data_IF_312983430110
#
_entry.id   IF_312983430110
#
_cell.length_a   1.000
_cell.length_b   1.000
_cell.length_c   1.000
_cell.angle_alpha   90.00
_cell.angle_beta   90.00
_cell.angle_gamma   90.00
#
_symmetry.space_group_name_H-M   'P 1'
#
loop_
_entity.id
_entity.type
_entity.pdbx_description
1 polymer ?
#
# COMPACT_ATOMS: atom_id res chain seq x y z
N UNK A 1 12.11 5.98 -8.96
CA UNK A 1 11.25 6.87 -9.13
C UNK A 1 9.83 5.80 -9.67
N UNK A 2 9.12 5.25 -8.40
CA UNK A 2 8.22 4.22 -9.37
C UNK A 2 6.90 4.34 -9.68
N UNK A 3 6.73 4.35 -10.81
CA UNK A 3 5.43 4.92 -11.73
C UNK A 3 4.08 4.44 -11.26
N UNK A 4 2.76 5.47 -10.86
CA UNK A 4 1.63 5.12 -10.37
C UNK A 4 1.18 3.87 -10.80
N UNK A 5 1.51 3.82 -12.15
CA UNK A 5 1.05 2.42 -12.85
C UNK A 5 1.06 1.46 -12.22
N UNK A 6 2.80 1.05 -12.05
CA UNK A 6 3.31 -0.27 -11.78
C UNK A 6 2.83 -0.69 -10.01
N UNK A 7 2.81 0.98 -9.24
CA UNK A 7 2.15 0.79 -8.27
C UNK A 7 0.80 -0.23 -7.85
N UNK A 8 0.12 0.76 -8.54
CA UNK A 8 -1.29 0.42 -9.20
C UNK A 8 -1.16 -1.49 -9.21
N UNK A 9 -0.57 -1.63 -10.21
CA UNK A 9 -0.76 -3.70 -10.96
C UNK A 9 -0.25 -3.75 -9.24
N UNK A 10 0.97 -4.08 -8.55
CA UNK A 10 1.16 -4.35 -7.44
C UNK A 10 0.36 -4.32 -6.18
N UNK A 11 -0.86 -3.15 -5.75
CA UNK A 11 -1.79 -2.96 -5.34
C UNK A 11 -3.29 -4.43 -5.72
N UNK A 12 -2.96 -3.83 -6.93
CA UNK A 12 -4.05 -5.21 -7.55
C UNK A 12 -3.68 -6.39 -7.60
N UNK A 13 -2.27 -6.87 -7.37
CA UNK A 13 -1.81 -7.77 -7.15
C UNK A 13 -1.88 -8.57 -5.29
N UNK A 14 -1.47 -7.27 -4.87
CA UNK A 14 -1.37 -7.43 -2.87
C UNK A 14 -3.02 -8.41 -2.37
N UNK A 15 -2.38 -8.64 -1.41
CA UNK A 15 -3.42 -9.70 -0.70
C UNK A 15 -4.23 -8.20 0.07
N UNK A 16 -5.78 -8.04 -0.33
CA UNK A 16 -6.52 -6.90 -0.08
C UNK A 16 -7.50 -7.95 0.86
N UNK A 17 -7.28 -7.56 1.94
CA UNK A 17 -8.31 -8.12 3.51
C UNK A 17 -9.45 -6.87 3.89
N UNK A 18 -9.31 -5.71 2.96
CA UNK A 18 -10.54 -4.41 2.96
C UNK A 18 -10.93 -3.98 1.68
N UNK A 19 -11.95 -3.78 1.65
CA UNK A 19 -12.65 -2.82 0.31
C UNK A 19 -11.53 -1.29 0.62
N UNK A 20 -11.09 -1.03 -0.24
CA UNK A 20 -9.90 0.60 -0.38
C UNK A 20 -11.41 1.42 -0.45
N UNK A 21 -11.37 2.29 0.51
CA UNK A 21 -12.16 3.41 0.77
C UNK A 21 -11.50 4.66 0.20
N UNK A 22 -12.48 5.51 -0.56
CA UNK A 22 -11.83 6.74 -1.11
C UNK A 22 -11.28 7.60 0.15
N UNK A 23 -10.85 8.69 -0.26
CA UNK A 23 -9.92 9.58 0.43
C UNK A 23 -9.19 8.83 1.55
N UNK A 24 -8.95 7.60 1.62
CA UNK A 24 -8.25 7.06 2.52
C UNK A 24 -6.67 6.84 2.38
N UNK A 25 -5.62 7.02 3.02
CA UNK A 25 -4.26 6.69 2.93
C UNK A 25 -3.66 5.33 3.27
N UNK A 26 -3.53 4.65 2.47
CA UNK A 26 -2.81 3.27 2.58
C UNK A 26 -1.45 3.20 2.35
N UNK A 27 -0.93 1.84 2.87
CA UNK A 27 0.69 1.96 2.66
C UNK A 27 0.64 0.48 2.31
N UNK A 28 1.61 0.54 1.09
CA UNK A 28 2.05 -0.51 0.85
C UNK A 28 3.52 -1.43 1.15
N UNK A 29 3.24 -2.62 1.55
CA UNK A 29 4.29 -3.44 2.07
C UNK A 29 4.49 -4.83 1.37
N UNK A 30 5.88 -5.16 1.39
CA UNK A 30 6.41 -6.05 0.70
C UNK A 30 6.92 -7.09 2.02
N UNK A 31 5.85 -8.80 1.41
CA UNK A 31 6.25 -10.17 2.67
C UNK A 31 7.17 -10.27 1.93
N UNK A 32 8.00 -11.09 2.81
CA UNK A 32 9.11 -12.15 2.52
C UNK A 32 8.81 -13.43 1.52
N UNK A 33 7.37 -13.19 1.52
CA UNK A 33 6.84 -14.31 0.07
C UNK A 33 7.02 -13.67 -1.13
N UNK A 34 7.47 -12.52 -1.69
CA UNK A 34 7.32 -11.49 -2.39
C UNK A 34 5.68 -11.07 -2.98
N UNK A 35 4.88 -11.63 -2.26
CA UNK A 35 3.04 -11.04 -2.21
C UNK A 35 3.79 -9.55 -1.20
N UNK A 36 2.57 -8.79 -1.84
CA UNK A 36 2.15 -7.34 -1.85
C UNK A 36 1.00 -7.28 -0.59
N UNK A 37 1.53 -6.33 0.37
CA UNK A 37 0.18 -6.47 0.97
C UNK A 37 -0.17 -4.94 1.17
N UNK A 38 -1.74 -4.99 1.30
CA UNK A 38 -1.95 -3.35 1.57
C UNK A 38 -2.58 -3.29 3.36
N UNK A 39 -1.96 -2.33 3.82
CA UNK A 39 -2.08 -1.81 5.06
C UNK A 39 -2.66 -0.32 5.67
N UNK A 40 -3.79 -0.07 6.28
CA UNK A 40 -3.66 1.22 6.98
C UNK A 40 -2.97 1.70 7.75
N UNK A 41 -1.83 0.62 8.59
CA UNK A 41 -1.35 1.11 9.39
C UNK A 41 0.34 1.58 8.71
N UNK A 42 0.69 2.95 9.19
CA UNK A 42 1.84 3.04 8.28
C UNK A 42 3.42 2.43 9.16
N UNK A 43 4.39 2.58 8.47
CA UNK A 43 5.60 2.15 8.64
C UNK A 43 6.21 2.67 10.37
N UNK A 44 5.84 3.62 10.82
CA UNK A 44 5.83 4.58 12.17
C UNK A 44 4.73 4.37 13.46
N UNK A 45 3.83 3.59 12.62
CA UNK A 45 2.61 3.14 13.60
C UNK A 45 2.57 1.43 14.27
N UNK A 46 3.70 0.77 13.08
CA UNK A 46 4.00 -0.06 13.72
C UNK A 46 4.60 -0.33 14.49
N UNK A 47 4.35 -1.11 15.76
CA UNK A 47 5.47 -1.23 17.24
C UNK A 47 6.93 -1.86 16.95
N UNK A 48 7.15 -2.61 17.74
CA UNK A 48 8.79 -2.52 18.16
C UNK A 48 9.43 -3.23 17.00
N UNK A 49 8.76 -4.25 15.99
CA UNK A 49 9.10 -4.57 14.55
C UNK A 49 7.74 -4.84 13.46
N UNK A 50 8.02 -3.79 12.01
CA UNK A 50 7.42 -4.24 11.10
C UNK A 50 8.27 -5.84 10.45
N UNK A 51 7.42 -6.45 10.44
CA UNK A 51 8.08 -7.68 9.67
C UNK A 51 7.69 -7.80 8.27
N UNK A 52 7.31 -6.47 7.61
CA UNK A 52 7.48 -6.19 6.14
C UNK A 52 8.24 -5.25 5.87
N UNK A 53 8.38 -5.46 4.92
CA UNK A 53 9.55 -4.05 3.82
C UNK A 53 8.52 -3.32 3.45
N UNK A 54 8.74 -1.76 4.26
CA UNK A 54 7.33 -0.79 3.46
C UNK A 54 8.13 -0.82 1.91
N UNK A 55 7.26 -0.36 1.18
CA UNK A 55 7.43 -0.03 -0.21
C UNK A 55 6.87 1.65 -0.81
N UNK A 56 5.58 1.74 -0.41
CA UNK A 56 5.10 3.00 -0.34
C UNK A 56 4.25 3.68 0.04
N UNK A 57 3.80 4.64 0.59
CA UNK A 57 1.98 5.08 0.84
C UNK A 57 1.42 5.81 -0.66
N UNK A 58 0.43 4.94 -0.29
CA UNK A 58 -1.03 5.66 -1.29
C UNK A 58 -1.97 5.56 -0.63
N UNK A 59 -2.70 6.66 -2.09
CA UNK A 59 -3.62 7.28 -1.36
C UNK A 59 -4.56 7.05 -2.53
N UNK A 60 -6.16 6.71 -2.29
CA UNK A 60 -7.00 6.26 -2.87
C UNK A 60 -8.14 7.55 -3.20
N UNK A 61 -8.05 8.15 -4.33
CA UNK A 61 -8.59 8.87 -5.10
C UNK A 61 -10.02 8.73 -5.46
N UNK A 62 -10.99 9.60 -5.64
CA UNK A 62 -12.41 9.77 -6.07
C UNK A 62 -13.01 9.03 -7.04
N UNK A 63 -11.95 8.83 -7.78
CA UNK A 63 -11.74 8.16 -9.37
C UNK A 63 -11.46 6.72 -9.55
N UNK A 64 -11.52 6.09 -7.97
CA UNK A 64 -10.68 4.52 -7.75
C UNK A 64 -9.27 4.64 -8.70
N UNK A 65 -8.88 5.64 -8.70
CA UNK A 65 -7.48 5.46 -9.00
C UNK A 65 -6.48 5.79 -7.53
N UNK A 66 -5.07 5.21 -7.72
CA UNK A 66 -4.32 5.32 -6.44
C UNK A 66 -3.10 6.16 -6.46
N UNK A 67 -2.44 7.45 -5.76
CA UNK A 67 -1.96 8.53 -5.72
C UNK A 67 -0.82 8.05 -4.98
N UNK A 68 0.25 7.51 -6.03
CA UNK A 68 1.88 7.70 -4.72
C UNK A 68 2.14 8.87 -3.84
N UNK A 69 1.99 8.87 -2.73
CA UNK A 69 2.47 9.94 -1.49
C UNK A 69 3.96 9.29 -1.40
N UNK A 70 4.77 10.19 -1.66
CA UNK A 70 6.14 9.82 -1.25
C UNK A 70 6.65 10.95 0.18
#
# INVERSE_FOLDING_TARGET
IYKRVEVSEMIYQADMNFEPLMGHTYHLYQRADEKYLLSLVGPSEWGPTCPYTFVATVKMLSDHTWEIQD
#
